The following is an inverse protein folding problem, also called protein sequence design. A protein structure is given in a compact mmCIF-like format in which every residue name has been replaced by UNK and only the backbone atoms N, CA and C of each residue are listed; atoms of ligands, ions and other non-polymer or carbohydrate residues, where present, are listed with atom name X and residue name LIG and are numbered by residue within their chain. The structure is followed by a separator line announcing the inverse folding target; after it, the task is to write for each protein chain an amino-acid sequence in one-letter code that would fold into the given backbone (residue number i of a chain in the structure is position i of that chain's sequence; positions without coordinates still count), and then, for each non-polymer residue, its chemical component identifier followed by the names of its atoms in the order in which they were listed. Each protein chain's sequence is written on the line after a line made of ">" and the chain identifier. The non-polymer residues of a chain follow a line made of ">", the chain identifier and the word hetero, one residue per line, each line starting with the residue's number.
data_IF_518667781458
#
_entry.id   IF_518667781458
#
_cell.length_a   1.000
_cell.length_b   1.000
_cell.length_c   1.000
_cell.angle_alpha   90.00
_cell.angle_beta   90.00
_cell.angle_gamma   90.00
#
_symmetry.space_group_name_H-M   'P 1'
#
loop_
_entity.id
_entity.type
_entity.pdbx_description
1 polymer ?
#
# COMPACT_ATOMS: atom_id res chain seq x y z
N UNK A 1 -17.98 2.00 -2.99
CA UNK A 1 -17.29 1.90 -4.36
C UNK A 1 -16.82 0.39 -4.76
N UNK A 2 -17.04 -0.25 -6.22
CA UNK A 2 -16.48 -1.38 -5.75
C UNK A 2 -14.99 -1.77 -5.98
N UNK A 3 -14.85 -2.90 -5.84
CA UNK A 3 -12.83 -2.62 -6.19
C UNK A 3 -12.66 -2.76 -7.66
N UNK A 4 -13.29 -2.78 -8.38
CA UNK A 4 -12.97 -2.99 -9.72
C UNK A 4 -13.22 -1.35 -10.07
N UNK A 5 -14.26 -0.52 -9.44
CA UNK A 5 -14.01 0.56 -10.00
C UNK A 5 -12.66 1.54 -9.51
N UNK A 6 -12.82 0.91 -7.84
CA UNK A 6 -11.11 1.13 -7.30
C UNK A 6 -10.04 0.94 -7.73
N UNK A 7 -9.99 0.14 -8.42
CA UNK A 7 -8.41 -0.43 -9.32
C UNK A 7 -8.43 0.37 -10.65
N UNK A 8 -10.10 0.88 -11.32
CA UNK A 8 -9.96 1.67 -12.37
C UNK A 8 -9.34 2.85 -12.34
N UNK A 9 -9.79 3.46 -11.02
CA UNK A 9 -9.27 4.83 -10.87
C UNK A 9 -8.01 5.02 -10.46
N UNK A 10 -6.87 3.85 -9.64
CA UNK A 10 -6.06 4.43 -9.61
C UNK A 10 -4.66 4.65 -10.99
N UNK A 11 -5.00 4.69 -11.95
CA UNK A 11 -4.53 4.68 -13.11
C UNK A 11 -4.92 6.43 -13.42
N UNK A 12 -5.65 6.99 -12.57
CA UNK A 12 -5.58 8.47 -12.79
C UNK A 12 -4.58 8.67 -12.20
N UNK A 13 -3.87 10.21 -12.78
CA UNK A 13 -2.75 11.06 -12.34
C UNK A 13 -2.71 11.61 -11.09
N UNK A 14 -4.37 11.68 -10.80
CA UNK A 14 -4.89 12.48 -9.80
C UNK A 14 -5.02 11.79 -8.50
N UNK A 15 -4.52 9.60 -8.55
CA UNK A 15 -5.24 9.54 -7.20
C UNK A 15 -4.35 10.04 -6.29
N UNK A 16 -5.41 9.87 -5.47
CA UNK A 16 -5.08 10.55 -3.50
C UNK A 16 -4.59 9.49 -2.67
N UNK A 17 -3.47 9.65 -1.83
CA UNK A 17 -3.76 8.78 -1.05
C UNK A 17 -4.73 8.53 -0.09
N UNK A 18 -4.92 9.55 0.07
CA UNK A 18 -6.37 9.45 1.32
C UNK A 18 -7.10 8.43 0.59
N UNK A 19 -7.60 8.94 -0.76
CA UNK A 19 -8.31 8.11 -1.42
C UNK A 19 -8.32 6.47 -1.17
N UNK A 20 -7.22 5.79 -1.07
CA UNK A 20 -6.83 4.60 -0.83
C UNK A 20 -7.36 4.29 0.43
N UNK A 21 -6.87 4.86 1.31
CA UNK A 21 -7.32 5.13 2.90
C UNK A 21 -8.86 4.71 3.04
N UNK A 22 -9.39 5.82 2.09
CA UNK A 22 -10.82 5.77 3.03
C UNK A 22 -11.49 4.39 2.22
N UNK A 23 -11.03 4.12 0.83
CA UNK A 23 -11.81 2.85 0.14
C UNK A 23 -11.17 1.92 1.27
N UNK A 24 -10.39 1.73 1.74
CA UNK A 24 -9.80 0.88 2.61
C UNK A 24 -10.63 0.38 4.47
N UNK A 25 -10.43 1.90 4.49
CA UNK A 25 -11.51 1.81 5.74
C UNK A 25 -13.27 1.61 5.65
N UNK A 26 -13.83 2.05 4.39
CA UNK A 26 -14.90 1.61 4.21
C UNK A 26 -15.10 -0.22 4.10
N UNK A 27 -13.98 -0.45 3.38
CA UNK A 27 -14.62 -2.06 2.90
C UNK A 27 -13.79 -2.69 3.78
N UNK A 28 -12.76 -3.16 4.73
CA UNK A 28 -11.85 -3.56 5.51
C UNK A 28 -11.76 -2.83 6.89
N UNK A 29 -11.51 -4.42 7.73
CA UNK A 29 -11.68 -4.36 9.04
C UNK A 29 -9.50 -4.22 9.54
N UNK A 30 -9.14 -3.36 9.99
CA UNK A 30 -8.25 -3.26 10.40
C UNK A 30 -7.24 -3.65 11.80
N UNK A 31 -6.27 -4.76 11.64
CA UNK A 31 -5.62 -4.83 12.60
C UNK A 31 -4.37 -4.43 12.49
N UNK A 32 -3.26 -3.76 13.20
CA UNK A 32 -2.46 -3.63 13.53
C UNK A 32 -1.59 -4.99 12.96
N UNK A 33 -0.12 -4.77 12.28
CA UNK A 33 0.46 -5.73 12.10
C UNK A 33 1.90 -5.55 12.09
N UNK A 34 2.90 -5.89 12.40
CA UNK A 34 4.70 -6.22 12.28
C UNK A 34 4.69 -6.69 10.65
N UNK A 35 5.31 -6.15 9.69
CA UNK A 35 5.44 -6.38 8.36
C UNK A 35 7.27 -5.85 7.73
N UNK A 36 7.62 -6.71 7.42
CA UNK A 36 9.25 -6.66 6.78
C UNK A 36 8.43 -6.20 5.10
N UNK A 37 8.95 -5.19 4.68
CA UNK A 37 9.15 -4.77 3.20
C UNK A 37 10.54 -4.69 2.49
N UNK A 38 11.16 -5.82 2.00
CA UNK A 38 12.39 -6.07 1.37
C UNK A 38 13.38 -5.94 3.06
N UNK A 39 14.33 -5.30 2.95
CA UNK A 39 15.34 -4.79 4.34
C UNK A 39 14.39 -3.60 5.09
N UNK A 40 13.64 -3.45 4.88
CA UNK A 40 12.42 -2.33 5.62
C UNK A 40 11.35 -3.57 6.86
N UNK A 41 12.29 -2.83 7.91
CA UNK A 41 11.25 -3.72 9.05
C UNK A 41 10.36 -2.57 9.52
N UNK A 42 9.03 -2.78 9.85
CA UNK A 42 8.00 -1.96 10.37
C UNK A 42 7.26 -2.87 11.20
N UNK A 43 7.15 -2.17 12.62
CA UNK A 43 6.75 -3.01 14.04
C UNK A 43 5.46 -2.31 13.81
N UNK A 44 4.59 -3.21 14.76
CA UNK A 44 2.90 -3.10 14.47
C UNK A 44 2.50 -1.68 14.99
N UNK A 45 1.58 -0.76 14.44
CA UNK A 45 1.60 0.19 14.87
C UNK A 45 2.22 1.80 13.68
N UNK A 46 3.70 0.92 13.47
CA UNK A 46 4.03 2.30 12.46
C UNK A 46 3.80 2.13 11.15
N UNK A 47 3.91 3.00 10.49
CA UNK A 47 3.57 2.93 9.20
C UNK A 47 2.13 2.65 8.60
N UNK A 48 1.43 2.93 8.84
CA UNK A 48 -0.16 2.10 9.04
C UNK A 48 -0.49 2.52 7.50
N UNK A 49 -0.42 3.62 7.36
CA UNK A 49 -0.77 3.60 5.93
C UNK A 49 -0.18 2.47 4.55
N UNK A 50 1.11 2.59 4.81
CA UNK A 50 1.60 1.60 4.10
C UNK A 50 1.40 -0.13 4.82
N UNK A 51 1.38 -0.48 5.69
CA UNK A 51 0.75 -1.86 6.12
C UNK A 51 -0.71 -1.85 5.99
N UNK A 52 -1.50 -1.05 5.84
CA UNK A 52 -3.02 -1.11 5.34
C UNK A 52 -2.87 -1.49 3.47
N UNK A 53 -1.86 -0.31 2.83
CA UNK A 53 -2.03 -0.13 1.18
C UNK A 53 -1.18 -1.42 0.92
N UNK A 54 -0.20 -2.32 1.76
CA UNK A 54 0.28 -3.20 1.06
C UNK A 54 -0.57 -4.53 1.34
N UNK A 55 -1.12 -4.60 2.81
CA UNK A 55 -1.75 -5.90 3.33
C UNK A 55 -3.40 -5.58 1.89
N UNK A 56 -3.72 -4.79 1.72
CA UNK A 56 -4.70 -4.49 0.71
C UNK A 56 -4.40 -5.49 -0.50
N UNK A 57 -3.09 -4.77 -1.01
CA UNK A 57 -2.71 -5.39 -2.11
C UNK A 57 -2.55 -6.75 -2.44
N UNK A 58 -1.88 -6.89 -1.25
CA UNK A 58 -1.86 -8.81 -1.24
C UNK A 58 -3.34 -9.60 -1.52
N UNK A 59 -3.90 -9.03 -0.16
CA UNK A 59 -5.38 -9.61 0.27
C UNK A 59 -6.26 -9.71 -1.28
N UNK A 60 -6.51 -8.26 -2.05
CA UNK A 60 -6.89 -8.36 -3.42
C UNK A 60 -5.94 -8.70 -4.71
N UNK A 61 -5.21 -9.01 -4.52
CA UNK A 61 -4.18 -9.87 -5.70
C UNK A 61 -4.04 -8.75 -6.31
N UNK A 62 -3.77 -7.19 -5.77
CA UNK A 62 -3.42 -6.22 -6.51
C UNK A 62 -1.81 -6.22 -7.62
N UNK A 63 -1.47 -5.93 -8.49
CA UNK A 63 -0.48 -6.29 -9.16
C UNK A 63 0.32 -5.53 -8.54
N UNK A 64 1.89 -5.01 -9.05
CA UNK A 64 2.85 -4.50 -8.14
C UNK A 64 2.81 -2.81 -8.79
N UNK A 65 2.58 -2.63 -10.47
CA UNK A 65 2.00 -1.02 -10.58
C UNK A 65 0.82 -0.30 -9.72
N UNK A 66 -0.01 -1.65 -9.42
CA UNK A 66 -1.44 -0.81 -9.02
C UNK A 66 -0.93 -0.74 -7.94
N UNK A 67 -0.27 -1.54 -6.68
CA UNK A 67 -0.12 -1.15 -5.39
C UNK A 67 0.94 0.11 -5.19
N UNK A 68 1.62 0.21 -5.99
CA UNK A 68 2.92 1.98 -6.22
C UNK A 68 1.72 2.87 -6.40
N UNK A 69 0.48 2.87 -7.67
CA UNK A 69 -0.30 4.04 -7.67
C UNK A 69 -1.14 4.20 -6.43
N UNK A 70 -1.72 3.21 -6.06
CA UNK A 70 -1.85 3.40 -4.99
C UNK A 70 -1.77 4.13 -3.42
N UNK A 71 -0.50 4.15 -3.41
CA UNK A 71 0.46 5.12 -2.72
C UNK A 71 0.22 6.49 -3.22
N UNK A 72 -0.65 6.73 -4.25
CA UNK A 72 -0.95 8.30 -4.79
C UNK A 72 0.13 9.36 -4.85
N UNK A 73 0.26 10.26 -4.23
CA UNK A 73 1.25 11.54 -4.06
C UNK A 73 2.18 10.93 -4.05
N UNK A 74 2.78 10.31 -2.62
CA UNK A 74 3.28 9.28 -1.95
C UNK A 74 4.53 8.82 -3.26
N UNK A 75 3.79 7.93 -3.63
CA UNK A 75 4.46 7.08 -5.47
C UNK A 75 5.38 8.04 -6.34
N UNK A 76 4.26 9.27 -6.35
CA UNK A 76 4.75 10.83 -7.19
C UNK A 76 5.72 11.40 -6.59
N UNK A 77 5.84 11.83 -5.87
CA UNK A 77 7.19 12.38 -5.00
C UNK A 77 8.15 11.13 -5.33
N UNK A 78 7.95 10.18 -4.79
CA UNK A 78 9.71 9.18 -4.73
C UNK A 78 9.60 9.03 -6.50
N UNK A 79 9.02 9.28 -7.84
CA UNK A 79 9.52 9.10 -8.66
C UNK A 79 10.05 10.68 -9.60
N UNK A 80 9.80 11.26 -8.77
CA UNK A 80 10.28 12.84 -8.62
C UNK A 80 11.83 12.95 -8.28
N UNK A 81 12.06 12.32 -7.12
CA UNK A 81 13.29 11.85 -6.44
C UNK A 81 13.84 10.87 -6.36
N UNK A 82 14.02 10.20 -7.42
CA UNK A 82 14.99 8.96 -7.52
C UNK A 82 16.13 8.80 -6.59
N UNK A 83 16.79 9.59 -5.85
CA UNK A 83 17.90 9.42 -5.36
C UNK A 83 17.07 9.71 -3.01
N UNK A 84 16.04 10.17 -3.08
CA UNK A 84 15.46 10.92 -1.98
C UNK A 84 15.43 9.20 -1.05
N UNK A 85 15.70 9.30 0.28
CA UNK A 85 15.52 8.66 1.22
C UNK A 85 14.29 8.66 2.12
N UNK A 86 13.32 9.41 1.67
CA UNK A 86 11.62 9.07 1.93
C UNK A 86 10.38 8.56 1.65
N UNK A 87 9.98 8.12 2.53
CA UNK A 87 9.20 6.93 1.80
C UNK A 87 9.48 5.88 1.73
N UNK A 88 10.47 5.05 2.83
CA UNK A 88 11.35 4.14 2.88
C UNK A 88 10.15 2.60 2.56
N UNK A 89 9.36 2.45 2.61
CA UNK A 89 8.34 1.61 2.33
C UNK A 89 7.97 1.51 0.59
N UNK A 90 7.77 2.44 0.07
CA UNK A 90 7.23 2.35 -1.38
C UNK A 90 8.77 2.37 -2.16
N UNK A 91 9.94 2.47 -1.71
CA UNK A 91 11.43 2.56 -2.34
C UNK A 91 11.31 1.14 -2.45
N UNK A 92 11.33 -0.04 -0.58
CA UNK A 92 11.41 -1.06 -0.87
C UNK A 92 10.56 -1.72 -1.56
N UNK A 93 9.37 -1.32 -1.66
CA UNK A 93 8.51 -2.68 -2.92
C UNK A 93 9.03 -2.15 -4.12
N UNK A 94 9.43 -0.36 -4.51
CA UNK A 94 10.02 -0.60 -6.14
C UNK A 94 11.03 -1.71 -6.10
N UNK A 95 12.13 -2.23 -5.23
CA UNK A 95 13.14 -3.18 -5.35
C UNK A 95 12.76 -4.84 -5.36
N UNK A 96 12.36 -4.58 -4.16
CA UNK A 96 11.70 -6.30 -4.09
C UNK A 96 10.41 -6.54 -4.47
N UNK A 97 9.70 -5.93 -5.00
CA UNK A 97 8.31 -6.09 -5.32
C UNK A 97 7.47 -6.80 -4.07
N UNK A 98 5.84 -7.40 -4.58
CA UNK A 98 5.43 -7.68 -3.22
C UNK A 98 5.79 -8.66 -2.77
N UNK A 99 6.38 -9.50 -3.48
CA UNK A 99 6.90 -10.75 -2.87
C UNK A 99 8.39 -10.56 -2.06
N UNK A 100 8.92 -9.06 -1.74
CA UNK A 100 9.34 -8.48 -0.36
C UNK A 100 8.61 -8.71 0.92
N UNK A 101 7.23 -8.49 0.57
CA UNK A 101 6.59 -8.15 1.76
C UNK A 101 5.94 -9.41 2.10
N UNK A 102 5.96 -9.46 3.47
CA UNK A 102 5.82 -9.93 4.52
C UNK A 102 5.58 -10.10 5.69
N UNK A 103 3.88 -10.23 6.21
CA UNK A 103 3.12 -9.40 7.15
C UNK A 103 3.93 -11.04 8.47
N UNK A 104 3.98 -10.89 9.84
CA UNK A 104 3.22 -11.28 10.51
C UNK A 104 2.16 -12.28 10.79
N UNK A 105 0.79 -10.92 10.50
CA UNK A 105 -0.51 -11.54 10.64
C UNK A 105 -0.95 -10.90 9.43
N UNK A 106 -1.73 -11.21 8.21
CA UNK A 106 -2.48 -10.42 7.54
C UNK A 106 -3.42 -9.30 8.30
N UNK A 107 -2.97 -7.74 7.91
CA UNK A 107 -3.94 -6.84 8.91
C UNK A 107 -4.37 -6.65 8.47
N UNK A 108 -5.40 -6.95 7.25
CA UNK A 108 -7.22 -6.55 6.97
C UNK A 108 -7.71 -7.75 6.71
N UNK A 109 -8.90 -7.88 6.81
CA UNK A 109 -10.07 -8.64 6.42
C UNK A 109 -11.20 -7.87 5.54
N UNK A 110 -11.99 -8.80 5.04
CA UNK A 110 -12.88 -7.94 4.41
C UNK A 110 -14.14 -7.89 5.22
N UNK A 111 -14.67 -6.62 4.97
CA UNK A 111 -16.41 -6.29 5.65
C UNK A 111 -17.41 -7.02 5.22
N UNK A 112 -18.41 -7.96 5.63
CA UNK A 112 -19.51 -8.28 5.00
C UNK A 112 -20.22 -7.91 4.45
#
# INVERSE_FOLDING_TARGET
>A
MTLTDFRARLRSEQHLFTDTLAFIAEHYSYTPSAFDNGSVSNPAGQNEGSCKTLGFAILEGLSLEETLLAFGEHYRAVRENPEGDDHANIRALQQTGLAGVHFERQPLSRRG
#
